data_IF_376388682403
#
_entry.id   IF_376388682403
#
_cell.length_a   1.000
_cell.length_b   1.000
_cell.length_c   1.000
_cell.angle_alpha   90.00
_cell.angle_beta   90.00
_cell.angle_gamma   90.00
#
_symmetry.space_group_name_H-M   'P 1'
#
loop_
_entity.id
_entity.type
_entity.pdbx_description
1 polymer ?
#
# COMPACT_ATOMS: atom_id res chain seq x y z
N UNK A 1 -26.90 -19.24 10.28
CA UNK A 1 -25.93 -18.20 10.05
C UNK A 1 -24.80 -18.06 11.13
N UNK A 2 -23.70 -19.02 10.44
CA UNK A 2 -22.80 -19.67 11.07
C UNK A 2 -21.71 -18.32 11.35
N UNK A 3 -20.58 -18.39 12.42
CA UNK A 3 -19.89 -17.32 13.10
C UNK A 3 -18.81 -17.15 12.24
N UNK A 4 -18.93 -17.32 10.24
CA UNK A 4 -17.99 -16.57 9.67
C UNK A 4 -18.66 -15.27 9.34
N UNK A 5 -19.58 -14.81 9.64
CA UNK A 5 -20.13 -13.20 9.57
C UNK A 5 -20.38 -12.39 9.92
N UNK A 6 -19.23 -12.44 11.04
CA UNK A 6 -18.95 -11.35 12.27
C UNK A 6 -17.68 -10.66 11.77
N UNK A 7 -16.73 -11.40 11.22
CA UNK A 7 -15.73 -10.33 10.46
C UNK A 7 -15.86 -9.58 9.20
N UNK A 8 -16.39 -10.11 8.28
CA UNK A 8 -16.72 -9.17 7.29
C UNK A 8 -17.76 -7.70 7.38
N UNK A 9 -18.51 -8.04 8.26
CA UNK A 9 -19.51 -7.10 8.57
C UNK A 9 -19.19 -5.99 9.31
N UNK A 10 -17.71 -6.12 9.95
CA UNK A 10 -16.91 -5.18 10.58
C UNK A 10 -16.79 -4.03 10.35
N UNK A 11 -15.88 -4.59 8.82
CA UNK A 11 -14.96 -3.68 8.08
C UNK A 11 -15.53 -3.09 6.96
N UNK A 12 -16.96 -3.94 6.77
CA UNK A 12 -17.97 -3.21 5.62
C UNK A 12 -18.25 -1.65 5.49
N UNK A 13 -17.84 -0.84 4.70
CA UNK A 13 -17.61 0.56 4.33
C UNK A 13 -17.08 1.43 5.62
N UNK A 14 -15.59 0.97 6.14
CA UNK A 14 -15.06 1.62 7.27
C UNK A 14 -13.61 2.05 6.42
N UNK A 15 -13.07 1.13 5.79
CA UNK A 15 -11.93 1.43 4.86
C UNK A 15 -12.34 1.19 3.31
N UNK A 16 -11.13 1.95 3.10
CA UNK A 16 -10.98 2.14 1.13
C UNK A 16 -9.70 1.75 0.71
N UNK A 17 -9.42 1.96 -0.17
CA UNK A 17 -8.39 2.24 -0.77
C UNK A 17 -8.10 3.35 -1.56
N UNK A 18 -7.43 4.20 -1.46
CA UNK A 18 -7.52 5.71 -1.39
C UNK A 18 -6.09 5.93 -2.67
N UNK A 19 -5.34 5.28 -2.63
CA UNK A 19 -4.04 5.09 -3.81
C UNK A 19 -3.51 3.95 -4.23
N UNK A 20 -2.96 3.61 -5.01
CA UNK A 20 -2.22 2.44 -5.46
C UNK A 20 -0.85 2.80 -6.88
N UNK A 21 0.13 2.61 -6.82
CA UNK A 21 1.02 2.61 -7.57
C UNK A 21 2.34 1.61 -7.99
N UNK A 22 2.99 1.69 -8.59
CA UNK A 22 4.36 0.73 -8.63
C UNK A 22 5.48 1.73 -8.59
N UNK A 23 6.81 1.18 -8.48
CA UNK A 23 8.11 1.56 -8.41
C UNK A 23 7.98 2.59 -9.87
N UNK A 24 9.16 3.64 -9.82
CA UNK A 24 9.31 4.24 -10.87
C UNK A 24 9.57 3.13 -12.56
N UNK A 25 10.14 1.98 -12.20
CA UNK A 25 10.59 1.63 -12.79
C UNK A 25 10.13 0.12 -12.58
N UNK A 26 9.83 -0.54 -13.57
CA UNK A 26 9.23 -1.94 -13.69
C UNK A 26 9.44 -3.43 -14.29
N UNK A 27 10.18 -4.63 -13.44
CA UNK A 27 10.80 -5.55 -14.42
C UNK A 27 12.28 -5.86 -14.00
N UNK A 28 13.63 -5.86 -15.20
CA UNK A 28 14.58 -6.08 -14.13
C UNK A 28 15.57 -4.93 -14.17
N UNK A 29 15.80 -4.47 -13.06
CA UNK A 29 16.31 -2.75 -12.49
C UNK A 29 17.53 -3.41 -11.68
N UNK A 30 18.36 -3.33 -12.03
CA UNK A 30 19.69 -4.16 -10.90
C UNK A 30 20.69 -3.07 -10.33
N UNK A 31 20.43 -2.00 -11.03
CA UNK A 31 20.26 -0.78 -10.19
C UNK A 31 19.48 -0.07 -8.88
N UNK A 32 18.19 -0.76 -9.08
CA UNK A 32 17.66 -0.26 -7.54
C UNK A 32 17.52 -1.57 -6.60
N UNK A 33 18.28 -1.19 -5.66
CA UNK A 33 17.59 -2.09 -4.02
C UNK A 33 16.07 -2.18 -4.09
N UNK A 34 15.34 -3.42 -3.65
CA UNK A 34 14.58 -3.50 -3.17
C UNK A 34 14.10 -2.73 -2.16
N UNK A 35 14.54 -1.56 -1.21
CA UNK A 35 14.57 -0.51 -0.45
C UNK A 35 13.66 0.69 -1.79
N UNK A 36 14.93 0.94 -2.41
CA UNK A 36 14.40 1.79 -2.94
C UNK A 36 13.21 1.83 -4.33
N UNK A 37 12.68 0.36 -4.09
CA UNK A 37 11.48 -0.03 -5.14
C UNK A 37 10.30 0.01 -4.30
N UNK A 38 10.42 -0.30 -3.13
CA UNK A 38 9.17 0.05 -2.12
C UNK A 38 9.08 1.61 -1.63
N UNK A 39 9.90 2.27 -1.40
CA UNK A 39 9.88 3.58 -1.46
C UNK A 39 9.39 4.55 -2.68
N UNK A 40 9.46 3.87 -3.50
CA UNK A 40 9.23 4.53 -4.79
C UNK A 40 7.67 4.57 -4.50
N UNK A 41 7.50 3.02 -4.82
CA UNK A 41 6.01 2.48 -4.96
C UNK A 41 5.11 2.96 -3.90
N UNK A 42 5.68 3.16 -2.62
CA UNK A 42 5.34 3.65 -1.65
C UNK A 42 4.46 5.48 -1.53
N UNK A 43 6.01 6.28 -1.58
CA UNK A 43 6.00 8.07 -2.46
C UNK A 43 4.61 8.19 -3.80
N UNK A 44 4.77 6.93 -4.46
CA UNK A 44 3.83 7.33 -5.59
C UNK A 44 2.41 6.94 -5.43
N UNK A 45 1.86 5.57 -4.76
CA UNK A 45 0.84 5.57 -4.49
C UNK A 45 0.29 7.05 -3.25
N UNK A 46 1.10 7.11 -1.99
CA UNK A 46 0.73 8.36 -1.34
C UNK A 46 0.41 9.77 -2.10
N UNK A 47 0.93 9.96 -3.43
CA UNK A 47 0.31 10.86 -4.15
C UNK A 47 -0.87 10.42 -5.18
N UNK A 48 -1.01 9.56 -5.49
CA UNK A 48 -2.28 8.86 -6.09
C UNK A 48 -3.40 9.22 -4.64
N UNK A 49 -3.12 9.24 -3.56
CA UNK A 49 -4.09 9.09 -2.52
C UNK A 49 -4.56 10.64 -2.42
N UNK A 50 -3.62 11.81 -2.70
CA UNK A 50 -3.55 12.81 -2.56
C UNK A 50 -2.78 13.33 -1.08
N UNK A 51 -2.15 12.62 -0.25
CA UNK A 51 -2.35 12.48 1.23
C UNK A 51 -0.30 12.82 1.48
N UNK A 52 -0.17 13.67 2.10
CA UNK A 52 1.54 13.47 2.80
C UNK A 52 1.98 12.38 4.19
N UNK A 53 3.42 11.85 3.69
CA UNK A 53 4.14 10.63 4.36
C UNK A 53 3.54 10.90 5.97
N UNK A 54 3.70 12.35 6.34
CA UNK A 54 3.42 12.15 7.54
C UNK A 54 2.08 12.09 8.55
N UNK A 55 0.94 11.77 7.19
CA UNK A 55 -0.41 11.12 7.77
C UNK A 55 -0.51 9.71 7.71
N UNK A 56 0.53 9.27 7.73
CA UNK A 56 1.01 7.43 7.72
C UNK A 56 1.36 7.11 9.22
N UNK A 57 0.47 6.58 10.07
CA UNK A 57 0.78 6.04 11.35
C UNK A 57 1.08 4.23 11.17
N UNK A 58 0.64 4.09 9.76
CA UNK A 58 1.45 2.49 9.95
C UNK A 58 1.76 2.02 8.64
N UNK A 59 3.02 1.09 8.55
CA UNK A 59 3.97 0.39 6.76
C UNK A 59 3.62 -0.99 7.24
N UNK A 60 2.63 -1.56 5.81
CA UNK A 60 3.13 -3.25 5.97
C UNK A 60 3.68 -3.28 5.12
N UNK A 61 4.70 -4.05 4.76
CA UNK A 61 5.57 -4.52 3.39
C UNK A 61 6.01 -6.12 3.17
N UNK A 62 6.09 -6.19 2.36
CA UNK A 62 6.21 -7.61 1.61
C UNK A 62 7.73 -7.32 1.00
N UNK A 63 8.48 -9.00 1.19
CA UNK A 63 9.55 -8.90 0.19
C UNK A 63 10.97 -8.63 0.63
N UNK A 64 11.93 -9.27 -0.05
CA UNK A 64 13.75 -9.68 0.57
C UNK A 64 14.27 -8.68 -1.09
#
# INVERSE_FOLDING_TARGET
MTSSDGKTAALYKKVAIVGADESDEIGIVPHKSTLQLHAEAARNALEDAGIALSEVDGIFSAGS
#
